data_IF_262513694201
#
_entry.id   IF_262513694201
#
_cell.length_a   1.000
_cell.length_b   1.000
_cell.length_c   1.000
_cell.angle_alpha   90.00
_cell.angle_beta   90.00
_cell.angle_gamma   90.00
#
_symmetry.space_group_name_H-M   'P 1'
#
loop_
_entity.id
_entity.type
_entity.pdbx_description
1 polymer ?
#
# COMPACT_ATOMS: atom_id res chain seq x y z
N UNK A 1 1.54 -8.36 -13.52
CA UNK A 1 1.57 -6.77 -12.64
C UNK A 1 2.52 -7.04 -11.75
N UNK A 2 3.76 -6.28 -11.03
CA UNK A 2 4.31 -6.14 -10.38
C UNK A 2 3.81 -6.21 -9.18
N UNK A 3 4.54 -7.13 -7.76
CA UNK A 3 3.62 -6.94 -6.59
C UNK A 3 3.69 -5.35 -5.70
N UNK A 4 2.71 -5.64 -5.55
CA UNK A 4 2.38 -4.36 -4.21
C UNK A 4 1.98 -4.77 -3.08
N UNK A 5 3.09 -4.33 -2.13
CA UNK A 5 3.10 -4.12 -0.21
C UNK A 5 2.78 -3.04 0.07
N UNK A 6 2.32 -3.21 1.05
CA UNK A 6 1.34 -2.73 2.08
C UNK A 6 2.35 -1.77 3.83
N UNK A 7 2.25 -0.65 3.84
CA UNK A 7 2.94 -0.07 4.92
C UNK A 7 2.71 0.83 5.83
N UNK A 8 2.61 0.48 6.87
CA UNK A 8 1.62 1.68 7.51
C UNK A 8 3.04 2.71 8.38
N UNK A 9 2.99 3.94 8.36
CA UNK A 9 3.62 5.54 8.26
C UNK A 9 2.52 6.22 9.57
N UNK A 10 3.57 6.84 9.97
CA UNK A 10 3.26 8.41 10.14
C UNK A 10 3.70 9.48 9.33
N UNK A 11 2.78 10.58 9.01
CA UNK A 11 3.38 11.80 8.22
C UNK A 11 4.27 12.71 9.14
N UNK A 12 4.46 13.55 8.53
CA UNK A 12 5.20 14.70 9.79
C UNK A 12 4.55 15.30 10.95
N UNK A 13 3.33 15.38 10.24
CA UNK A 13 1.85 16.84 11.20
C UNK A 13 1.50 15.62 11.90
N UNK A 14 1.94 13.98 12.12
CA UNK A 14 1.43 12.87 12.83
C UNK A 14 0.25 12.17 12.43
N UNK A 15 -0.10 12.40 11.16
CA UNK A 15 -1.41 11.86 10.49
C UNK A 15 -0.75 10.50 10.08
N UNK A 16 -1.88 9.60 10.63
CA UNK A 16 -1.42 8.02 10.53
C UNK A 16 -1.82 7.99 8.98
N UNK A 17 -0.80 7.51 8.18
CA UNK A 17 -1.22 6.67 6.53
C UNK A 17 -0.70 5.17 6.48
N UNK A 18 -1.16 4.77 5.16
CA UNK A 18 -1.13 3.12 5.00
C UNK A 18 -0.52 4.21 3.40
N UNK A 19 0.86 3.10 3.28
CA UNK A 19 1.29 3.74 1.99
C UNK A 19 1.29 2.21 0.91
N UNK A 20 1.17 1.97 0.02
CA UNK A 20 1.23 1.10 -1.54
C UNK A 20 2.19 1.10 -2.18
N UNK A 21 3.05 0.31 -1.81
CA UNK A 21 4.78 0.32 -2.92
C UNK A 21 4.72 -0.30 -3.70
N UNK A 22 5.43 -0.49 -4.67
CA UNK A 22 6.39 -1.50 -5.50
C UNK A 22 7.65 -1.53 -5.86
N UNK A 23 8.24 -2.75 -5.92
CA UNK A 23 9.43 -2.72 -6.65
C UNK A 23 9.58 -2.42 -8.12
N UNK A 24 10.42 -1.80 -8.68
CA UNK A 24 10.28 -2.09 -10.35
C UNK A 24 11.01 -3.11 -10.67
N UNK A 25 11.31 -4.45 -11.32
CA UNK A 25 12.10 -4.91 -12.13
C UNK A 25 13.19 -4.32 -12.69
N UNK A 26 14.22 -4.67 -12.56
CA UNK A 26 15.26 -3.80 -12.88
C UNK A 26 16.78 -3.61 -11.64
N UNK A 27 16.08 -3.24 -10.34
CA UNK A 27 16.91 -2.92 -9.64
C UNK A 27 17.37 -3.97 -8.82
N UNK A 28 18.28 -4.97 -8.48
CA UNK A 28 18.92 -5.75 -8.27
C UNK A 28 19.48 -5.44 -7.17
N UNK A 29 19.20 -4.73 -5.67
CA UNK A 29 19.41 -4.68 -4.38
C UNK A 29 19.04 -5.03 -3.34
N UNK A 30 17.82 -6.15 -3.30
CA UNK A 30 17.48 -6.77 -2.42
C UNK A 30 18.11 -8.30 -2.05
N UNK A 31 18.87 -8.60 -2.06
CA UNK A 31 19.63 -10.15 -1.93
C UNK A 31 18.88 -11.14 -2.41
N UNK A 32 18.62 -11.49 -3.66
CA UNK A 32 17.62 -12.68 -4.32
C UNK A 32 18.52 -13.75 -4.10
N UNK A 33 18.38 -14.69 -3.28
CA UNK A 33 18.91 -16.11 -3.07
C UNK A 33 18.73 -17.11 -4.41
N UNK A 34 17.87 -16.19 -5.30
CA UNK A 34 17.54 -16.86 -6.88
C UNK A 34 18.59 -16.52 -8.02
N UNK A 35 19.33 -14.98 -7.57
CA UNK A 35 19.91 -14.83 -8.38
C UNK A 35 21.47 -14.30 -7.75
N UNK A 36 21.76 -14.62 -6.97
CA UNK A 36 23.19 -14.64 -6.47
C UNK A 36 23.86 -12.79 -5.70
N UNK A 37 24.56 -13.03 -5.47
CA UNK A 37 25.11 -11.76 -5.03
C UNK A 37 25.81 -10.82 -5.94
N UNK A 38 25.21 -10.28 -7.52
CA UNK A 38 25.75 -9.21 -8.02
C UNK A 38 25.71 -8.40 -7.70
N UNK A 39 26.56 -6.92 -7.54
CA UNK A 39 26.36 -6.34 -6.99
C UNK A 39 25.62 -5.15 -7.89
N UNK A 40 24.05 -4.66 -8.29
CA UNK A 40 23.70 -4.03 -8.71
C UNK A 40 23.00 -2.59 -8.15
N UNK A 41 23.15 -1.85 -8.61
CA UNK A 41 22.72 -0.45 -8.23
C UNK A 41 21.13 -0.83 -7.12
N UNK A 42 20.48 0.16 -6.25
CA UNK A 42 19.97 0.11 -5.31
C UNK A 42 18.84 -0.05 -6.30
N UNK A 43 17.77 -1.31 -5.21
CA UNK A 43 16.50 -1.17 -5.45
C UNK A 43 15.84 -0.18 -5.19
N UNK A 44 14.93 0.27 -6.34
CA UNK A 44 14.16 1.56 -5.88
C UNK A 44 12.65 1.15 -5.62
N UNK A 45 12.47 1.41 -4.05
CA UNK A 45 10.89 1.38 -3.71
C UNK A 45 10.29 2.39 -4.15
N UNK A 46 8.91 2.35 -5.10
CA UNK A 46 8.52 3.72 -5.44
C UNK A 46 6.64 3.55 -4.84
N UNK A 47 6.45 4.99 -4.35
CA UNK A 47 5.16 4.83 -3.54
C UNK A 47 4.02 5.05 -4.53
N UNK A 48 3.06 3.94 -4.77
CA UNK A 48 2.24 3.98 -5.79
C UNK A 48 0.63 4.33 -4.78
N UNK A 49 0.75 4.64 -4.13
CA UNK A 49 -0.63 5.45 -3.44
C UNK A 49 -0.52 5.39 -1.82
N UNK A 50 -1.10 6.48 -1.69
CA UNK A 50 -1.13 6.73 0.08
C UNK A 50 -2.17 6.92 0.69
N UNK A 51 -2.64 6.18 1.77
CA UNK A 51 -4.01 6.45 2.34
C UNK A 51 -4.20 6.43 3.44
N UNK A 52 -5.58 7.48 4.04
CA UNK A 52 -5.18 7.81 5.74
C UNK A 52 -5.46 6.47 6.35
N UNK A 53 -4.79 5.80 7.63
CA UNK A 53 -4.95 5.10 8.14
C UNK A 53 -5.59 5.10 9.30
N UNK A 54 -6.89 5.69 9.55
CA UNK A 54 -8.10 6.39 10.93
C UNK A 54 -8.89 5.30 10.80
N UNK A 55 -9.16 5.10 11.75
CA UNK A 55 -10.90 4.58 12.13
C UNK A 55 -11.81 4.97 11.52
N UNK A 56 -11.94 6.61 11.56
CA UNK A 56 -13.11 6.73 10.73
C UNK A 56 -13.04 7.00 9.13
N UNK A 57 -11.50 6.98 8.21
CA UNK A 57 -11.86 6.00 7.22
C UNK A 57 -11.68 4.89 6.92
N UNK A 58 -11.58 4.03 7.36
CA UNK A 58 -11.87 2.26 7.55
C UNK A 58 -13.40 2.33 7.65
N UNK A 59 -14.34 3.31 8.42
CA UNK A 59 -15.44 3.00 8.70
C UNK A 59 -16.57 3.56 7.39
N UNK A 60 -15.60 4.85 6.58
CA UNK A 60 -16.11 5.01 5.50
C UNK A 60 -16.15 4.17 4.39
N UNK A 61 -14.89 3.34 3.91
CA UNK A 61 -14.52 2.42 3.24
C UNK A 61 -15.56 1.09 3.58
N UNK A 62 -15.53 0.76 4.54
CA UNK A 62 -16.23 0.10 5.14
C UNK A 62 -18.05 0.12 4.50
N UNK A 63 -18.42 1.14 4.84
CA UNK A 63 -19.90 1.56 4.47
C UNK A 63 -19.96 1.61 3.24
N UNK A 64 -18.88 2.04 2.71
CA UNK A 64 -19.18 1.85 0.29
C UNK A 64 -19.25 0.45 0.26
N UNK A 65 -18.16 0.30 0.26
CA UNK A 65 -18.01 -1.61 0.13
C UNK A 65 -19.65 -2.40 0.41
N UNK A 66 -20.23 -2.51 2.21
CA UNK A 66 -21.19 -3.15 1.97
C UNK A 66 -22.52 -2.38 1.17
N UNK A 67 -22.51 -1.52 1.00
CA UNK A 67 -24.06 -0.99 -0.19
C UNK A 67 -23.13 -2.16 -1.66
N UNK A 68 -21.72 -1.44 -2.36
CA UNK A 68 -21.44 -1.97 -3.45
C UNK A 68 -21.28 -3.91 -3.73
N UNK A 69 -21.06 -4.09 -2.33
CA UNK A 69 -21.69 -5.59 -2.37
C UNK A 69 -23.02 -6.25 -2.22
N UNK A 70 -23.93 -5.24 -2.35
CA UNK A 70 -25.51 -5.52 -2.55
C UNK A 70 -25.76 -5.78 -3.71
N UNK A 71 -26.51 -6.86 -4.22
CA UNK A 71 -26.78 -7.54 -5.51
C UNK A 71 -27.86 -6.45 -6.40
N UNK A 72 -28.32 -5.65 -5.48
CA UNK A 72 -29.47 -4.65 -6.48
C UNK A 72 -29.52 -3.54 -5.90
N UNK A 73 -29.03 -2.10 -6.40
CA UNK A 73 -29.14 -1.18 -5.29
C UNK A 73 -30.42 -0.10 -6.01
N UNK A 74 -30.80 0.22 -4.95
CA UNK A 74 -31.86 1.77 -5.14
C UNK A 74 -31.35 2.67 -5.40
N UNK A 75 -31.92 3.69 -6.02
CA UNK A 75 -32.02 5.13 -6.51
C UNK A 75 -30.89 5.76 -4.95
N UNK A 76 -31.58 5.62 -3.48
CA UNK A 76 -31.11 6.12 -3.06
C UNK A 76 -29.65 5.99 -2.38
N UNK A 77 -29.49 4.17 -2.49
CA UNK A 77 -28.11 3.51 -2.23
C UNK A 77 -27.01 4.08 -3.41
N UNK A 78 -26.98 4.13 -4.49
CA UNK A 78 -26.45 5.16 -5.31
C UNK A 78 -26.35 6.59 -4.96
N UNK A 79 -27.06 7.03 -5.14
CA UNK A 79 -26.82 8.41 -4.70
C UNK A 79 -25.58 8.71 -2.98
N UNK A 80 -25.69 7.59 -2.10
CA UNK A 80 -24.77 7.29 -0.85
C UNK A 80 -23.46 6.99 -1.57
N UNK A 81 -23.36 5.62 -2.58
CA UNK A 81 -22.18 5.54 -3.01
C UNK A 81 -21.55 6.78 -3.62
N UNK A 82 -22.60 7.79 -4.18
CA UNK A 82 -21.39 8.67 -4.65
C UNK A 82 -20.80 9.72 -3.70
N UNK A 83 -21.89 9.74 -2.63
CA UNK A 83 -21.63 11.11 -1.73
C UNK A 83 -20.33 10.27 -0.99
N UNK A 84 -20.56 8.96 -0.50
CA UNK A 84 -19.41 8.09 0.25
C UNK A 84 -18.50 8.57 -0.73
N UNK A 85 -17.96 7.58 -1.80
CA UNK A 85 -17.15 8.66 -3.11
C UNK A 85 -16.91 9.61 -2.57
N UNK A 86 -17.26 10.90 -2.44
CA UNK A 86 -16.91 12.22 -2.21
C UNK A 86 -16.04 12.68 -1.01
N UNK A 87 -16.91 11.54 0.38
CA UNK A 87 -16.01 12.19 1.68
C UNK A 87 -14.33 11.02 1.55
N UNK A 88 -14.67 9.61 0.97
CA UNK A 88 -13.20 9.33 0.89
C UNK A 88 -12.31 10.19 0.03
N UNK A 89 -12.71 10.81 -1.01
CA UNK A 89 -11.72 11.58 -1.66
C UNK A 89 -11.39 12.81 -1.12
N UNK A 90 -12.37 13.30 -0.31
CA UNK A 90 -11.95 14.78 0.52
C UNK A 90 -10.93 14.06 1.82
N UNK A 91 -11.47 12.88 2.50
CA UNK A 91 -10.53 12.17 3.57
C UNK A 91 -9.20 12.11 2.70
N UNK A 92 -9.10 11.51 2.11
CA UNK A 92 -7.89 11.00 0.65
C UNK A 92 -7.24 12.44 0.83
N UNK A 93 -7.28 13.31 0.47
CA UNK A 93 -6.35 14.64 0.27
C UNK A 93 -5.33 14.97 1.81
N UNK A 94 -5.61 14.55 3.09
CA UNK A 94 -5.01 14.53 4.00
C UNK A 94 -3.99 13.19 3.99
N UNK A 95 -4.41 12.58 3.47
CA UNK A 95 -2.88 11.24 3.47
C UNK A 95 -2.14 11.81 2.39
N UNK A 96 -1.80 13.07 1.62
CA UNK A 96 -1.24 13.21 0.62
C UNK A 96 0.29 13.74 0.77
N UNK A 97 1.06 12.64 1.14
CA UNK A 97 2.70 13.12 0.73
C UNK A 97 3.02 14.40 0.37
N UNK A 98 4.29 14.92 0.93
CA UNK A 98 5.02 15.88 0.42
C UNK A 98 6.36 15.04 -0.07
N UNK A 99 6.87 15.65 -1.04
CA UNK A 99 8.05 15.05 -2.02
C UNK A 99 9.10 14.70 -0.92
N UNK A 100 9.55 15.46 0.11
CA UNK A 100 10.73 15.34 0.95
C UNK A 100 9.72 13.77 2.02
N UNK A 101 8.63 13.89 2.35
CA UNK A 101 7.98 12.79 3.28
C UNK A 101 8.03 11.25 2.60
N UNK A 102 7.67 11.61 1.16
CA UNK A 102 7.68 10.25 0.15
C UNK A 102 9.12 9.78 -0.02
N UNK A 103 10.24 10.70 -0.43
CA UNK A 103 11.55 10.13 -0.48
C UNK A 103 12.24 9.34 1.04
N UNK A 104 12.09 10.12 2.13
CA UNK A 104 12.28 9.37 3.03
C UNK A 104 11.70 7.98 3.58
N UNK A 105 10.07 8.33 3.23
CA UNK A 105 9.62 6.89 3.50
C UNK A 105 9.72 5.21 2.60
N UNK A 106 10.38 6.23 1.00
CA UNK A 106 10.68 5.48 -0.22
C UNK A 106 11.95 4.61 0.76
N UNK A 107 13.16 5.63 0.95
CA UNK A 107 14.66 5.11 1.79
C UNK A 107 13.90 3.95 2.58
N UNK A 108 13.16 4.48 3.80
CA UNK A 108 12.98 3.30 4.88
C UNK A 108 12.43 1.94 4.23
N UNK A 109 11.48 1.74 3.47
CA UNK A 109 11.11 0.90 2.50
C UNK A 109 12.06 -0.32 2.10
N UNK A 110 13.26 0.64 1.75
CA UNK A 110 13.95 -0.29 0.76
C UNK A 110 15.08 -0.59 1.85
N UNK A 111 15.48 0.14 3.13
CA UNK A 111 16.30 -0.54 4.11
C UNK A 111 15.40 -1.97 5.05
N UNK A 112 14.31 -1.41 4.93
CA UNK A 112 13.29 -2.65 5.70
C UNK A 112 12.67 -3.52 5.19
N UNK A 113 12.07 -3.57 4.15
CA UNK A 113 11.72 -5.03 2.97
C UNK A 113 12.17 -6.14 3.36
N UNK A 114 12.44 -6.85 4.49
CA UNK A 114 12.95 -8.14 4.19
C UNK A 114 12.26 -8.67 3.13
N UNK A 115 12.89 -9.31 2.42
CA UNK A 115 12.40 -9.95 1.21
C UNK A 115 12.45 -11.58 1.98
N UNK A 116 11.16 -12.58 2.67
CA UNK A 116 11.01 -13.82 3.13
C UNK A 116 11.13 -14.79 1.38
N UNK A 117 12.41 -15.06 1.27
CA UNK A 117 12.04 -16.16 0.61
C UNK A 117 10.84 -17.44 0.37
N UNK A 118 10.01 -17.57 -0.01
CA UNK A 118 8.72 -18.81 0.07
C UNK A 118 9.25 -20.23 -0.03
N UNK A 119 10.24 -20.77 0.87
CA UNK A 119 11.04 -22.02 1.04
C UNK A 119 9.58 -22.66 1.00
N UNK A 120 9.62 -23.64 -0.04
CA UNK A 120 8.70 -24.49 -0.48
C UNK A 120 9.22 -25.45 0.71
N UNK A 121 8.04 -26.08 2.29
CA UNK A 121 8.40 -26.82 2.89
C UNK A 121 8.31 -28.36 2.39
N UNK A 122 9.95 -28.72 2.29
CA UNK A 122 10.38 -29.83 1.59
C UNK A 122 10.46 -30.81 2.97
N UNK A 123 10.09 -30.27 4.07
CA UNK A 123 10.08 -31.27 5.19
C UNK A 123 8.78 -32.21 5.55
N UNK A 124 8.05 -31.92 4.68
CA UNK A 124 6.86 -32.72 4.59
C UNK A 124 6.78 -34.32 3.41
N UNK A 125 7.96 -33.80 2.91
CA UNK A 125 8.08 -35.27 1.86
C UNK A 125 8.54 -36.55 2.76
N UNK A 126 8.38 -37.07 4.09
CA UNK A 126 9.06 -38.04 4.19
C UNK A 126 8.20 -39.68 4.39
#
# INVERSE_FOLDING_TARGET
>A
MPASYFEDFKRDNGFPVTVEYSFSPGCEATYSPMYGADGGDGADAMIVACFPNTPEFNALCGRLNAINWLPRKTLRQKCTIAWLKLRIWIAGRAARLTDDERERMEIWIIEHHEYEPDYPDWEDVR
#
